data_IF_872321163327
#
_entry.id   IF_872321163327
#
_cell.length_a   1.000
_cell.length_b   1.000
_cell.length_c   1.000
_cell.angle_alpha   90.00
_cell.angle_beta   90.00
_cell.angle_gamma   90.00
#
_symmetry.space_group_name_H-M   'P 1'
#
loop_
_entity.id
_entity.type
_entity.pdbx_description
1 polymer ?
#
# COMPACT_ATOMS: atom_id res chain seq x y z
N UNK A 1 19.27 -4.16 7.19
CA UNK A 1 18.36 -3.76 6.26
C UNK A 1 16.94 -3.56 6.63
N UNK A 2 16.12 -4.62 7.34
CA UNK A 2 14.95 -4.47 7.78
C UNK A 2 15.12 -3.70 9.16
N UNK A 3 16.16 -3.72 10.03
CA UNK A 3 16.01 -2.55 11.17
C UNK A 3 16.18 -1.05 10.82
N UNK A 4 17.02 -1.34 9.92
CA UNK A 4 17.41 0.57 9.28
C UNK A 4 16.25 1.01 8.84
N UNK A 5 15.33 -0.01 7.70
CA UNK A 5 14.23 0.33 7.26
C UNK A 5 13.32 0.90 8.53
N UNK A 6 12.82 -0.20 9.43
CA UNK A 6 12.18 0.40 10.70
C UNK A 6 12.23 1.92 11.13
N UNK A 7 13.59 1.84 11.57
CA UNK A 7 14.03 2.96 12.24
C UNK A 7 14.14 4.31 11.48
N UNK A 8 14.21 3.84 10.37
CA UNK A 8 14.31 5.09 8.94
C UNK A 8 12.85 5.70 9.27
N UNK A 9 11.87 4.68 8.45
CA UNK A 9 10.71 5.10 8.62
C UNK A 9 9.88 5.73 10.20
N UNK A 10 9.88 5.27 11.21
CA UNK A 10 9.62 5.70 12.23
C UNK A 10 10.51 6.90 12.66
N UNK A 11 11.50 7.61 12.35
CA UNK A 11 12.22 8.41 12.14
C UNK A 11 11.51 9.89 11.50
N UNK A 12 11.34 9.31 10.16
CA UNK A 12 10.69 9.73 8.91
C UNK A 12 8.81 10.45 9.32
N UNK A 13 8.34 9.40 10.38
CA UNK A 13 6.68 9.76 10.51
C UNK A 13 7.01 10.62 11.77
N UNK A 14 7.77 11.00 12.31
CA UNK A 14 8.22 11.89 13.68
C UNK A 14 8.11 13.44 13.09
N UNK A 15 8.76 13.72 11.44
CA UNK A 15 8.61 14.76 11.19
C UNK A 15 7.40 15.49 10.47
N UNK A 16 6.40 15.20 10.75
CA UNK A 16 4.94 15.22 10.42
C UNK A 16 3.73 14.83 11.01
N UNK A 17 2.47 15.63 11.18
CA UNK A 17 1.55 15.13 12.05
C UNK A 17 0.90 14.36 10.64
N UNK A 18 1.00 12.91 10.47
CA UNK A 18 0.68 12.55 9.56
C UNK A 18 -0.30 10.78 9.87
N UNK A 19 -1.53 10.33 9.31
CA UNK A 19 -1.81 9.22 9.53
C UNK A 19 -2.04 8.74 8.12
N UNK A 20 -2.98 7.38 8.33
CA UNK A 20 -3.50 6.53 7.42
C UNK A 20 -4.77 6.52 7.61
N UNK A 21 -5.62 6.49 6.35
CA UNK A 21 -6.86 6.17 6.14
C UNK A 21 -7.68 5.11 5.20
N UNK A 22 -8.38 4.21 6.03
CA UNK A 22 -8.55 3.02 5.18
C UNK A 22 -9.95 3.70 3.94
N UNK A 23 -10.33 3.20 3.24
CA UNK A 23 -11.31 4.28 2.37
C UNK A 23 -11.81 2.48 1.48
N UNK A 24 -13.29 2.41 1.38
CA UNK A 24 -13.51 1.68 0.66
C UNK A 24 -15.49 2.03 0.22
N UNK A 25 -16.11 1.36 -0.83
CA UNK A 25 -16.90 1.69 -1.71
C UNK A 25 -16.79 2.72 -2.52
N UNK A 26 -15.86 3.17 -2.86
CA UNK A 26 -15.15 4.76 -4.18
C UNK A 26 -14.18 4.11 -4.73
N UNK A 27 -14.76 4.70 -5.76
CA UNK A 27 -13.77 4.41 -7.40
C UNK A 27 -12.61 5.48 -6.80
N UNK A 28 -11.49 5.19 -7.65
CA UNK A 28 -10.74 5.78 -7.75
C UNK A 28 -10.52 7.56 -8.34
N UNK A 29 -11.40 7.74 -9.03
CA UNK A 29 -11.91 8.73 -9.97
C UNK A 29 -12.02 9.72 -8.63
N UNK A 30 -13.71 9.46 -8.16
CA UNK A 30 -14.23 9.89 -7.33
C UNK A 30 -13.49 10.41 -6.15
N UNK A 31 -12.82 8.85 -5.65
CA UNK A 31 -11.98 9.54 -4.56
C UNK A 31 -10.26 10.33 -4.93
N UNK A 32 -9.44 10.56 -6.04
CA UNK A 32 -9.19 11.41 -5.92
C UNK A 32 -9.94 12.98 -6.26
N UNK A 33 -11.11 13.29 -6.45
CA UNK A 33 -11.93 13.90 -6.19
C UNK A 33 -11.92 14.53 -5.23
N UNK A 34 -12.55 13.94 -4.29
CA UNK A 34 -12.64 13.56 -2.53
C UNK A 34 -11.68 14.41 -1.87
N UNK A 35 -9.76 13.53 -2.55
CA UNK A 35 -8.92 14.22 -1.42
C UNK A 35 -8.73 15.52 -2.16
N UNK A 36 -8.83 16.23 -3.22
CA UNK A 36 -8.47 17.63 -4.00
C UNK A 36 -9.30 18.25 -3.42
N UNK A 37 -11.02 18.10 -2.84
CA UNK A 37 -11.93 18.88 -2.29
C UNK A 37 -11.35 18.74 -0.45
N UNK A 38 -10.89 17.64 0.02
CA UNK A 38 -10.05 17.76 0.98
C UNK A 38 -9.40 18.44 1.69
N UNK A 39 -8.57 18.57 0.57
CA UNK A 39 -7.09 19.43 0.90
C UNK A 39 -7.36 20.93 0.76
N UNK A 40 -8.47 21.26 -0.82
CA UNK A 40 -8.76 22.73 -0.67
C UNK A 40 -9.16 23.27 0.63
N UNK A 41 -10.63 22.33 1.02
CA UNK A 41 -11.44 22.91 2.58
C UNK A 41 -10.32 23.03 3.87
N UNK A 42 -9.44 22.07 3.77
CA UNK A 42 -8.19 22.11 5.12
C UNK A 42 -7.22 23.65 4.56
N UNK A 43 -7.09 23.65 3.40
CA UNK A 43 -6.35 24.70 3.26
C UNK A 43 -4.59 24.43 3.69
N UNK A 44 -3.61 25.52 3.35
CA UNK A 44 -2.27 24.93 3.85
C UNK A 44 -1.44 24.12 3.21
N UNK A 45 -0.48 23.10 3.12
CA UNK A 45 0.10 22.27 2.27
C UNK A 45 0.17 21.11 2.28
N UNK A 46 -0.40 20.66 3.65
CA UNK A 46 -1.12 19.37 3.43
C UNK A 46 -1.44 18.26 2.49
N UNK A 47 -0.51 17.38 2.32
CA UNK A 47 -1.10 16.33 1.21
C UNK A 47 -1.56 14.75 1.34
N UNK A 48 -2.32 14.43 0.65
CA UNK A 48 -3.22 12.92 0.88
C UNK A 48 -2.30 12.13 -0.68
N UNK A 49 -2.33 10.81 -0.40
CA UNK A 49 -2.01 10.00 -1.39
C UNK A 49 -2.32 8.88 -1.44
N UNK A 50 -3.34 8.13 -2.29
CA UNK A 50 -3.23 6.39 -2.33
C UNK A 50 -2.30 6.00 -2.21
N UNK A 51 -2.01 5.36 -0.92
CA UNK A 51 -0.80 4.76 -0.25
C UNK A 51 -1.33 2.84 -0.74
N UNK A 52 -1.67 2.00 -0.51
CA UNK A 52 -2.34 0.95 -1.22
C UNK A 52 -3.47 0.50 -1.93
N UNK A 53 -3.44 -0.05 -3.29
CA UNK A 53 -5.02 -0.93 -3.86
C UNK A 53 -4.51 -2.10 -3.59
N UNK A 54 -5.65 -2.10 -2.42
CA UNK A 54 -6.12 -2.88 -1.83
C UNK A 54 -6.59 -4.61 -2.17
N UNK A 55 -7.72 -3.90 -2.87
CA UNK A 55 -8.60 -4.55 -3.91
C UNK A 55 -9.82 -3.55 -4.52
N UNK A 56 -10.99 -4.11 -6.02
CA UNK A 56 -11.52 -2.87 -6.42
C UNK A 56 -12.48 -2.07 -5.07
N UNK A 57 -12.12 -0.81 -5.69
CA UNK A 57 -12.84 0.28 -4.57
C UNK A 57 -12.23 0.10 -3.12
N UNK A 58 -11.26 -0.66 -3.20
CA UNK A 58 -10.64 -0.33 -1.60
C UNK A 58 -9.22 0.28 -1.67
N UNK A 59 -9.03 1.39 -0.76
CA UNK A 59 -8.09 1.95 -0.92
C UNK A 59 -7.33 2.25 0.53
N UNK A 60 -6.39 2.36 1.42
CA UNK A 60 -5.72 3.42 2.20
C UNK A 60 -4.66 4.56 1.75
N UNK A 61 -5.40 5.60 2.09
CA UNK A 61 -4.83 6.73 1.77
C UNK A 61 -3.80 7.51 3.30
N UNK A 62 -3.05 7.76 2.30
CA UNK A 62 -2.16 8.43 3.69
C UNK A 62 -1.22 9.79 3.29
N UNK A 63 -1.24 10.41 4.58
CA UNK A 63 -0.55 11.60 4.20
C UNK A 63 -0.93 12.91 5.79
N UNK A 64 -1.12 14.25 5.34
CA UNK A 64 -1.71 14.96 6.65
C UNK A 64 -2.93 14.41 7.13
N UNK A 65 -2.52 14.50 8.68
CA UNK A 65 -3.80 13.99 9.60
C UNK A 65 -5.47 15.13 9.21
N UNK A 66 -5.41 16.12 9.32
CA UNK A 66 -6.21 17.12 9.10
C UNK A 66 -7.10 16.86 7.74
N UNK A 67 -6.49 16.59 6.86
CA UNK A 67 -6.77 16.52 5.40
C UNK A 67 -7.10 14.76 5.34
N UNK A 68 -6.47 14.21 5.94
CA UNK A 68 -7.26 12.91 5.83
C UNK A 68 -8.84 12.84 7.13
N UNK A 69 -9.16 13.39 7.96
CA UNK A 69 -9.53 13.26 9.05
C UNK A 69 -10.81 14.42 7.89
N UNK A 70 -10.78 15.11 6.76
CA UNK A 70 -11.91 15.77 6.19
C UNK A 70 -12.25 15.16 5.43
N UNK A 71 -11.01 13.62 4.69
CA UNK A 71 -11.48 13.20 3.84
C UNK A 71 -12.77 11.83 4.32
N UNK A 72 -12.22 11.87 5.15
CA UNK A 72 -13.67 10.39 5.82
C UNK A 72 -14.55 11.34 6.02
N UNK A 73 -14.78 12.73 6.28
CA UNK A 73 -16.01 13.57 6.58
C UNK A 73 -16.77 13.18 4.96
N UNK A 74 -15.60 14.23 4.44
CA UNK A 74 -16.31 13.71 3.29
C UNK A 74 -17.05 12.41 1.92
N UNK A 75 -16.21 11.43 2.37
CA UNK A 75 -16.44 10.11 1.85
C UNK A 75 -17.74 9.36 2.59
N UNK A 76 -17.87 9.48 4.18
CA UNK A 76 -18.81 9.54 4.75
C UNK A 76 -20.22 9.77 4.25
N UNK A 77 -20.23 11.10 3.50
CA UNK A 77 -21.47 11.84 2.92
C UNK A 77 -22.00 11.84 1.88
N UNK A 78 -21.14 10.75 0.97
CA UNK A 78 -21.45 10.17 -0.31
C UNK A 78 -22.63 9.24 -0.04
N UNK A 79 -22.74 8.52 1.39
CA UNK A 79 -24.30 7.61 1.53
C UNK A 79 -23.86 6.30 2.16
N UNK A 80 -24.61 5.47 2.07
CA UNK A 80 -24.08 3.71 2.26
C UNK A 80 -23.43 3.33 1.26
N UNK A 81 -22.66 2.30 2.15
CA UNK A 81 -21.77 1.05 1.47
C UNK A 81 -20.30 2.12 1.07
N UNK A 82 -20.21 3.13 1.11
CA UNK A 82 -19.35 4.03 1.51
C UNK A 82 -18.56 3.97 2.94
N UNK A 83 -17.11 3.86 2.82
CA UNK A 83 -16.44 4.19 4.28
C UNK A 83 -15.41 4.81 3.97
N UNK A 84 -14.85 5.47 5.43
CA UNK A 84 -13.45 5.72 5.34
C UNK A 84 -13.48 5.94 6.93
N UNK A 85 -12.02 5.36 7.47
CA UNK A 85 -11.47 5.13 8.72
C UNK A 85 -10.16 5.49 8.75
N UNK A 86 -9.67 6.08 9.75
CA UNK A 86 -8.32 6.52 10.02
C UNK A 86 -7.80 4.84 10.89
N UNK A 87 -6.58 4.50 10.54
CA UNK A 87 -6.14 3.41 10.97
C UNK A 87 -4.91 3.66 12.19
N UNK A 88 -4.85 3.00 12.55
CA UNK A 88 -3.79 3.31 14.38
C UNK A 88 -2.61 2.93 13.69
N UNK A 89 -2.32 3.96 12.69
CA UNK A 89 -0.63 3.80 12.27
C UNK A 89 0.13 5.20 12.34
N UNK A 90 1.55 5.35 12.97
CA UNK A 90 2.45 6.20 13.14
C UNK A 90 2.70 7.36 12.11
N UNK A 91 1.77 7.10 10.41
CA UNK A 91 3.37 7.93 9.48
C UNK A 91 2.70 8.11 8.38
N UNK A 92 2.63 8.48 7.54
CA UNK A 92 2.07 8.55 6.15
C UNK A 92 3.39 7.59 5.38
N UNK A 93 3.08 6.37 5.40
CA UNK A 93 3.67 5.02 4.81
C UNK A 93 3.50 5.22 2.90
N UNK A 94 4.23 4.59 2.31
CA UNK A 94 3.98 4.83 1.58
C UNK A 94 3.63 5.94 0.33
N UNK A 95 4.19 6.96 0.70
CA UNK A 95 4.12 8.04 0.07
C UNK A 95 5.27 9.59 0.11
N UNK A 96 5.47 10.10 -0.28
CA UNK A 96 6.70 11.05 -0.43
C UNK A 96 7.21 11.55 1.18
N UNK A 97 6.09 11.50 2.25
CA UNK A 97 6.71 11.97 3.48
C UNK A 97 7.83 11.20 4.29
N UNK A 98 7.94 9.95 3.47
CA UNK A 98 8.78 8.80 3.53
C UNK A 98 10.41 9.11 2.55
N UNK A 99 10.26 9.77 2.10
CA UNK A 99 11.75 10.25 1.29
C UNK A 99 13.07 10.31 2.22
N UNK A 100 12.93 10.66 3.60
CA UNK A 100 14.00 10.31 4.63
C UNK A 100 14.22 9.03 5.03
N UNK A 101 13.23 8.44 4.75
CA UNK A 101 14.01 7.06 5.26
C UNK A 101 13.88 6.38 4.06
N UNK A 102 13.70 6.98 2.73
CA UNK A 102 14.15 6.08 1.61
C UNK A 102 16.01 6.41 1.18
N UNK A 103 16.40 7.37 1.36
CA UNK A 103 17.58 7.87 1.39
C UNK A 103 18.44 6.93 1.99
N UNK A 104 18.20 7.63 3.43
CA UNK A 104 18.70 5.89 4.55
C UNK A 104 18.93 4.84 4.27
N UNK A 105 17.35 4.49 3.69
CA UNK A 105 18.02 2.94 3.75
C UNK A 105 18.47 2.62 1.80
N UNK A 106 18.47 3.52 1.33
CA UNK A 106 19.51 3.06 -0.12
C UNK A 106 20.52 3.06 0.24
N UNK A 107 21.52 3.41 0.97
CA UNK A 107 22.84 3.63 1.16
C UNK A 107 23.26 2.05 1.78
N UNK A 108 22.46 1.47 2.67
CA UNK A 108 22.42 0.15 3.07
C UNK A 108 21.93 -1.06 1.92
N UNK A 109 20.46 -0.76 0.45
CA UNK A 109 20.80 -1.40 -0.25
C UNK A 109 21.71 -1.45 -1.29
N UNK A 110 22.54 -0.28 -1.14
CA UNK A 110 23.96 -0.08 -2.25
C UNK A 110 24.74 -1.38 -1.79
N UNK A 111 25.00 -0.66 -0.95
CA UNK A 111 26.02 -1.89 -0.45
C UNK A 111 25.44 -3.67 0.56
N UNK A 112 24.43 -3.72 -0.21
CA UNK A 112 23.82 -5.40 0.01
C UNK A 112 24.05 -5.96 -1.47
N UNK A 113 24.64 -7.14 -1.36
CA UNK A 113 24.96 -8.13 -2.53
C UNK A 113 23.40 -8.19 -2.51
N UNK A 114 22.65 -8.06 -3.99
CA UNK A 114 21.11 -8.94 -4.43
C UNK A 114 21.16 -9.69 -5.42
N UNK A 115 20.58 -11.07 -5.24
CA UNK A 115 20.48 -12.00 -6.44
C UNK A 115 19.09 -11.83 -7.10
N UNK A 116 19.03 -12.39 -8.32
CA UNK A 116 17.97 -12.57 -9.03
C UNK A 116 17.09 -13.88 -7.89
N UNK A 117 15.84 -14.00 -7.90
CA UNK A 117 15.49 -15.20 -7.10
C UNK A 117 15.34 -16.32 -7.88
N UNK A 118 15.24 -17.17 -7.44
CA UNK A 118 14.88 -18.94 -8.41
C UNK A 118 13.66 -18.71 -9.17
N UNK A 119 12.73 -18.10 -7.92
CA UNK A 119 11.43 -18.30 -7.79
C UNK A 119 10.70 -16.72 -8.40
N UNK A 120 9.81 -16.93 -9.07
CA UNK A 120 9.15 -15.51 -9.63
C UNK A 120 8.30 -14.58 -8.39
N UNK A 121 8.58 -13.63 -8.39
CA UNK A 121 8.30 -12.24 -7.23
C UNK A 121 7.67 -11.69 -7.81
N UNK A 122 6.72 -10.83 -7.81
CA UNK A 122 6.00 -9.78 -7.66
C UNK A 122 6.46 -8.45 -6.54
N UNK A 123 6.35 -7.68 -7.51
CA UNK A 123 7.08 -6.58 -6.90
C UNK A 123 5.84 -5.05 -6.65
N UNK A 124 5.46 -5.31 -5.43
CA UNK A 124 4.56 -4.39 -4.66
C UNK A 124 4.90 -2.96 -5.30
N UNK A 125 5.79 -2.07 -5.65
CA UNK A 125 5.68 -0.92 -6.44
C UNK A 125 5.11 -0.97 -7.99
N UNK A 126 5.03 -1.97 -8.60
CA UNK A 126 4.95 -2.29 -10.34
C UNK A 126 3.48 -3.03 -10.41
N UNK A 127 3.58 -4.31 -9.14
CA UNK A 127 2.58 -5.42 -9.58
C UNK A 127 2.75 -6.07 -10.59
N UNK A 128 4.22 -6.19 -11.19
CA UNK A 128 4.89 -6.96 -12.18
C UNK A 128 6.47 -7.75 -11.48
N UNK A 129 6.60 -8.83 -12.11
CA UNK A 129 7.75 -9.68 -11.83
C UNK A 129 9.03 -9.06 -11.74
N UNK A 130 10.10 -9.20 -10.81
CA UNK A 130 11.24 -8.98 -10.90
C UNK A 130 12.21 -9.48 -11.90
N UNK A 131 12.70 -8.73 -12.91
CA UNK A 131 13.39 -9.25 -13.86
C UNK A 131 15.03 -9.23 -13.66
N UNK A 132 15.40 -8.23 -13.07
CA UNK A 132 17.06 -8.11 -12.30
C UNK A 132 17.36 -8.01 -10.95
N UNK A 133 18.63 -8.16 -10.34
CA UNK A 133 19.34 -7.91 -9.12
C UNK A 133 19.31 -6.42 -9.06
N UNK A 134 19.65 -4.99 -10.11
CA UNK A 134 19.45 -3.71 -10.14
C UNK A 134 18.19 -3.40 -9.99
N UNK A 135 17.39 -4.50 -10.93
CA UNK A 135 16.05 -3.56 -10.75
C UNK A 135 15.43 -3.83 -8.96
N UNK A 136 15.34 -5.26 -8.65
CA UNK A 136 15.45 -5.19 -7.04
C UNK A 136 15.69 -4.15 -6.73
N UNK A 137 16.59 -3.95 -6.37
CA UNK A 137 17.37 -3.00 -5.96
C UNK A 137 16.65 -1.71 -5.70
N UNK A 138 16.41 -0.69 -7.56
CA UNK A 138 16.00 0.22 -7.16
C UNK A 138 14.28 -0.05 -6.91
N UNK A 139 13.60 -1.01 -7.35
CA UNK A 139 12.02 -0.97 -6.78
C UNK A 139 11.78 -0.83 -4.99
N UNK A 140 12.80 -1.75 -4.40
CA UNK A 140 13.43 -1.66 -2.99
C UNK A 140 13.13 -0.48 -2.13
N UNK A 141 14.19 0.88 -2.89
CA UNK A 141 14.28 1.65 -2.61
C UNK A 141 12.93 2.93 -2.72
N UNK A 142 11.91 2.07 -3.81
CA UNK A 142 11.28 3.01 -4.64
C UNK A 142 9.71 2.65 -3.51
N UNK A 143 9.47 1.42 -3.01
CA UNK A 143 8.70 0.84 -2.08
C UNK A 143 8.33 1.91 -0.92
N UNK A 144 9.41 2.05 0.09
CA UNK A 144 9.05 2.99 0.85
C UNK A 144 8.28 4.57 0.86
N UNK A 145 8.25 4.61 -0.64
CA UNK A 145 7.75 6.44 -0.92
C UNK A 145 6.48 5.93 -1.93
N UNK A 146 6.29 5.05 -2.97
CA UNK A 146 5.31 4.61 -3.77
C UNK A 146 4.48 3.77 -3.29
N UNK A 147 3.21 3.60 -3.72
CA UNK A 147 2.54 3.04 -3.34
C UNK A 147 2.06 1.70 -3.36
N UNK A 148 1.24 0.68 -2.26
CA UNK A 148 1.37 -0.68 -2.82
C UNK A 148 0.14 -0.98 -3.74
N UNK A 149 0.77 -2.01 -4.79
CA UNK A 149 0.28 -2.39 -6.08
C UNK A 149 -0.86 -3.91 -5.88
N UNK A 150 -1.43 -4.10 -4.18
CA UNK A 150 -1.76 -5.31 -3.75
C UNK A 150 -2.48 -5.78 -4.59
N UNK A 151 -4.00 -4.94 -5.09
CA UNK A 151 -4.47 -5.64 -5.92
C UNK A 151 -4.38 -6.22 -7.88
N UNK A 152 -3.69 -5.30 -8.02
CA UNK A 152 -2.81 -5.67 -9.57
C UNK A 152 -1.70 -6.78 -9.25
N UNK A 153 -1.06 -6.81 -8.16
CA UNK A 153 -0.46 -8.09 -8.08
C UNK A 153 -0.90 -9.38 -8.02
N UNK A 154 -2.14 -9.55 -7.29
CA UNK A 154 -3.04 -10.49 -7.00
C UNK A 154 -3.84 -10.81 -8.21
N UNK A 155 -4.19 -9.99 -8.94
CA UNK A 155 -4.69 -10.26 -10.21
C UNK A 155 -3.83 -10.78 -11.38
N UNK A 156 -2.33 -10.48 -11.49
CA UNK A 156 -1.41 -10.74 -12.19
C UNK A 156 -1.28 -12.12 -11.84
N UNK A 157 -1.21 -12.35 -10.36
CA UNK A 157 -1.27 -14.36 -9.92
C UNK A 157 -2.42 -14.68 -10.63
N UNK A 158 -3.51 -14.52 -10.29
CA UNK A 158 -4.79 -15.55 -10.12
C UNK A 158 -4.88 -15.79 -11.86
N UNK A 159 -4.48 -14.63 -12.77
CA UNK A 159 -4.56 -15.01 -13.87
C UNK A 159 -3.29 -15.67 -14.57
N UNK A 160 -2.46 -16.20 -14.23
CA UNK A 160 -1.30 -17.06 -14.47
C UNK A 160 -1.27 -18.26 -13.54
N UNK A 161 -1.95 -18.37 -12.18
CA UNK A 161 -1.91 -19.41 -11.89
C UNK A 161 -3.81 -19.93 -11.72
N UNK A 162 -4.31 -19.43 -12.56
CA UNK A 162 -5.79 -19.95 -11.81
C UNK A 162 -6.17 -21.37 -11.77
N UNK A 163 -5.58 -22.11 -12.60
CA UNK A 163 -6.17 -23.10 -13.12
C UNK A 163 -5.55 -24.40 -11.95
N UNK A 164 -4.84 -24.16 -11.38
CA UNK A 164 -4.15 -25.74 -11.24
C UNK A 164 -3.19 -25.67 -9.62
N UNK A 165 -3.02 -23.90 -8.73
CA UNK A 165 -2.35 -24.27 -7.84
C UNK A 165 -3.39 -23.00 -7.02
N UNK A 166 -3.18 -23.40 -5.84
CA UNK A 166 -3.77 -22.79 -4.23
C UNK A 166 -2.86 -21.74 -4.19
N UNK A 167 -3.74 -20.53 -3.62
CA UNK A 167 -2.84 -19.67 -2.60
C UNK A 167 -2.65 -20.14 -1.13
N UNK A 168 -1.24 -19.78 -0.66
CA UNK A 168 -1.30 -19.90 0.54
C UNK A 168 -0.78 -18.52 1.10
N UNK A 169 -1.11 -18.08 2.07
CA UNK A 169 -0.65 -16.95 3.11
C UNK A 169 -0.26 -17.83 4.59
N UNK A 170 1.14 -16.71 4.83
CA UNK A 170 1.92 -17.23 5.68
C UNK A 170 1.86 -16.10 6.64
N UNK A 171 1.67 -16.42 7.80
CA UNK A 171 2.14 -15.43 8.97
C UNK A 171 1.05 -15.09 9.67
N UNK A 172 0.59 -14.36 10.37
CA UNK A 172 -0.36 -14.48 11.83
C UNK A 172 -1.69 -13.81 10.87
N UNK A 173 -2.71 -14.11 11.13
CA UNK A 173 -4.03 -13.79 10.79
C UNK A 173 -4.44 -13.95 9.29
N UNK A 174 -5.49 -13.48 8.77
CA UNK A 174 -6.36 -13.98 7.96
C UNK A 174 -6.74 -12.66 6.73
N UNK A 175 -5.93 -11.73 6.70
CA UNK A 175 -6.26 -10.21 5.96
C UNK A 175 -5.66 -10.40 4.45
N UNK A 176 -4.70 -11.14 3.96
CA UNK A 176 -4.25 -10.99 2.86
C UNK A 176 -5.33 -12.38 2.11
N UNK A 177 -6.02 -13.37 2.73
CA UNK A 177 -6.94 -14.29 2.54
C UNK A 177 -8.29 -13.25 2.62
N UNK A 178 -8.37 -12.29 3.09
CA UNK A 178 -9.63 -11.37 3.51
C UNK A 178 -9.99 -10.61 1.93
N UNK A 179 -8.82 -10.03 1.67
CA UNK A 179 -8.70 -8.80 0.20
C UNK A 179 -8.73 -9.75 -0.55
N UNK A 180 -8.29 -11.01 -0.66
CA UNK A 180 -8.56 -11.97 -2.03
C UNK A 180 -10.27 -12.21 -2.18
N UNK A 181 -11.02 -12.19 -1.27
CA UNK A 181 -12.09 -12.62 -1.35
C UNK A 181 -13.02 -11.25 -2.28
N UNK A 182 -12.07 -10.01 -2.26
CA UNK A 182 -12.60 -9.12 -2.56
C UNK A 182 -11.98 -8.78 -3.94
N UNK A 183 -10.79 -9.66 -4.82
CA UNK A 183 -10.15 -9.27 -5.64
C UNK A 183 -11.03 -10.77 -6.90
N UNK A 184 -10.44 -12.05 -5.98
CA UNK A 184 -11.20 -13.63 -6.86
C UNK A 184 -11.70 -14.20 -5.99
N UNK A 185 -12.82 -14.46 -5.63
CA UNK A 185 -13.83 -15.39 -5.34
C UNK A 185 -13.12 -16.59 -5.17
N UNK A 186 -13.06 -17.15 -6.46
CA UNK A 186 -12.42 -18.75 -6.98
C UNK A 186 -11.08 -18.92 -6.46
N UNK A 187 -10.09 -17.91 -5.94
CA UNK A 187 -9.22 -18.40 -6.02
C UNK A 187 -8.84 -18.12 -4.31
N UNK A 188 -9.62 -17.14 -3.81
CA UNK A 188 -10.25 -16.92 -2.17
C UNK A 188 -10.56 -18.33 -1.71
N UNK A 189 -11.58 -19.03 -2.42
CA UNK A 189 -11.94 -20.56 -2.07
C UNK A 189 -10.87 -21.21 -2.02
N UNK A 190 -9.67 -21.21 -2.68
CA UNK A 190 -8.61 -22.38 -2.54
C UNK A 190 -7.33 -21.86 -2.10
N UNK A 191 -7.75 -20.65 -1.34
CA UNK A 191 -6.47 -19.70 -0.44
C UNK A 191 -6.19 -20.46 0.92
N UNK A 192 -5.18 -21.08 0.87
CA UNK A 192 -4.83 -22.02 2.72
C UNK A 192 -4.04 -20.84 3.35
N UNK A 193 -4.22 -20.85 5.05
CA UNK A 193 -3.52 -20.39 5.53
C UNK A 193 -2.66 -21.06 6.46
N UNK A 194 -1.11 -20.29 6.96
CA UNK A 194 -0.85 -21.36 7.27
C UNK A 194 -0.12 -20.35 8.68
N UNK A 195 -0.62 -20.33 9.83
CA UNK A 195 -0.49 -20.10 11.15
C UNK A 195 1.32 -20.13 11.62
#
# INVERSE_FOLDING_TARGET
MVQTRAEAMEAAAKLADTCMASVSGVDDETLLQMIAKATAEVGGDGRVYIANYMFPEGRTCSGDTKVLKKLCELVAALGSGKSAKLVAVSGAFHTPYMEPARARLAEVLDATEIKLPTINIISNVTGEYFYSADEIRALLKRQIVEPVRWEQSMELATAKYHMHSGFVETGPGKQLKAMMRRIDQDAWGKMMVLE
#
